data_IF_256687925550
#
_entry.id   IF_256687925550
#
_cell.length_a   1.000
_cell.length_b   1.000
_cell.length_c   1.000
_cell.angle_alpha   90.00
_cell.angle_beta   90.00
_cell.angle_gamma   90.00
#
_symmetry.space_group_name_H-M   'P 1'
#
loop_
_entity.id
_entity.type
_entity.pdbx_description
1 polymer ?
#
# COMPACT_ATOMS: atom_id res chain seq x y z
N UNK A 1 -15.89 -20.81 -19.40
CA UNK A 1 -15.66 -20.89 -20.41
C UNK A 1 -14.25 -19.40 -20.23
N UNK A 2 -15.01 -18.19 -20.19
CA UNK A 2 -13.99 -17.25 -19.85
C UNK A 2 -13.07 -17.30 -19.39
N UNK A 3 -12.54 -18.10 -18.27
CA UNK A 3 -11.42 -17.69 -17.22
C UNK A 3 -10.01 -18.65 -18.38
N UNK A 4 -10.33 -19.27 -19.25
CA UNK A 4 -9.65 -20.13 -19.64
C UNK A 4 -8.63 -19.37 -21.00
N UNK A 5 -6.82 -19.45 -20.46
CA UNK A 5 -6.48 -18.86 -20.74
C UNK A 5 -6.27 -17.45 -20.08
N UNK A 6 -7.55 -16.73 -19.75
CA UNK A 6 -6.70 -15.61 -18.95
C UNK A 6 -5.84 -15.33 -17.79
N UNK A 7 -5.13 -14.22 -17.90
CA UNK A 7 -4.01 -13.84 -17.46
C UNK A 7 -4.20 -12.94 -15.58
N UNK A 8 -5.38 -12.70 -15.98
CA UNK A 8 -5.75 -12.07 -14.67
C UNK A 8 -7.61 -12.53 -13.95
N UNK A 9 -7.21 -13.13 -12.94
CA UNK A 9 -8.84 -13.06 -12.43
C UNK A 9 -9.26 -12.07 -10.94
N UNK A 10 -9.98 -10.99 -11.24
CA UNK A 10 -10.59 -10.34 -10.25
C UNK A 10 -11.77 -10.33 -9.77
N UNK A 11 -11.97 -11.49 -8.68
CA UNK A 11 -13.25 -11.54 -7.49
C UNK A 11 -13.63 -10.69 -6.58
N UNK A 12 -14.78 -9.90 -6.96
CA UNK A 12 -15.58 -8.65 -5.99
C UNK A 12 -16.63 -9.23 -6.12
N UNK A 13 -17.57 -10.40 -5.93
CA UNK A 13 -18.73 -11.70 -6.01
C UNK A 13 -19.20 -12.19 -4.60
N UNK A 14 -18.80 -13.06 -4.61
CA UNK A 14 -19.10 -13.79 -3.36
C UNK A 14 -17.80 -15.22 -3.70
N UNK A 15 -17.98 -16.00 -2.12
CA UNK A 15 -16.89 -17.07 -1.83
C UNK A 15 -17.43 -18.44 -2.76
N UNK A 16 -16.04 -19.33 -3.07
CA UNK A 16 -16.16 -20.05 -3.50
C UNK A 16 -16.78 -20.48 -5.03
N UNK A 17 -16.46 -19.40 -5.73
CA UNK A 17 -16.60 -19.61 -7.25
C UNK A 17 -15.71 -20.14 -8.33
N UNK A 18 -14.69 -19.72 -7.87
CA UNK A 18 -13.24 -20.02 -8.68
C UNK A 18 -12.56 -21.41 -8.19
N UNK A 19 -13.02 -22.59 -8.97
CA UNK A 19 -12.32 -23.59 -8.73
C UNK A 19 -11.07 -23.80 -8.77
N UNK A 20 -10.82 -24.66 -8.35
CA UNK A 20 -8.97 -24.89 -8.98
C UNK A 20 -8.33 -25.34 -10.37
N UNK A 21 -9.92 -26.14 -11.24
CA UNK A 21 -9.66 -26.35 -12.30
C UNK A 21 -9.60 -25.13 -13.24
N UNK A 22 -10.72 -24.31 -12.65
CA UNK A 22 -10.71 -23.24 -13.36
C UNK A 22 -8.97 -22.32 -13.50
N UNK A 23 -8.50 -22.57 -12.29
CA UNK A 23 -6.76 -21.87 -11.99
C UNK A 23 -6.28 -22.41 -12.85
N UNK A 24 -6.23 -23.60 -13.10
CA UNK A 24 -5.14 -24.55 -13.71
C UNK A 24 -5.29 -24.29 -15.35
N UNK A 25 -7.06 -23.73 -15.42
CA UNK A 25 -6.85 -23.51 -17.38
C UNK A 25 -6.26 -21.83 -17.41
N UNK A 26 -6.11 -21.27 -16.26
CA UNK A 26 -5.41 -19.76 -16.87
C UNK A 26 -4.10 -19.72 -17.68
N UNK A 27 -3.53 -18.63 -17.95
CA UNK A 27 -2.37 -18.85 -18.70
C UNK A 27 -1.46 -19.04 -17.77
N UNK A 28 -0.26 -18.86 -17.91
CA UNK A 28 1.28 -19.34 -16.89
C UNK A 28 1.56 -17.63 -16.13
N UNK A 29 1.35 -17.82 -14.76
CA UNK A 29 1.56 -17.23 -14.06
C UNK A 29 0.73 -16.15 -13.57
N UNK A 30 -0.48 -16.45 -13.39
CA UNK A 30 -1.79 -15.76 -13.71
C UNK A 30 -1.86 -15.13 -12.33
N UNK A 31 -2.45 -14.16 -12.33
CA UNK A 31 -2.78 -13.13 -11.62
C UNK A 31 -4.06 -13.23 -11.04
N UNK A 32 -4.53 -13.40 -9.35
CA UNK A 32 -5.52 -14.27 -8.82
C UNK A 32 -5.66 -13.30 -7.38
N UNK A 33 -7.14 -12.14 -7.27
CA UNK A 33 -7.28 -11.38 -6.84
C UNK A 33 -8.65 -11.99 -6.38
N UNK A 34 -8.45 -12.46 -5.50
CA UNK A 34 -9.99 -13.23 -4.78
C UNK A 34 -10.28 -12.68 -3.49
N UNK A 35 -11.31 -11.29 -3.87
CA UNK A 35 -11.42 -10.24 -2.85
C UNK A 35 -13.08 -10.63 -2.00
N UNK A 36 -14.15 -11.53 -2.67
CA UNK A 36 -14.83 -11.67 -1.57
C UNK A 36 -14.18 -11.29 -0.24
N UNK A 37 -15.41 -11.11 0.69
CA UNK A 37 -15.19 -10.98 1.84
C UNK A 37 -16.85 -11.67 2.45
N UNK A 38 -16.90 -12.29 3.60
CA UNK A 38 -15.53 -12.70 4.46
C UNK A 38 -14.91 -13.80 4.06
N UNK A 39 -15.63 -14.85 2.63
CA UNK A 39 -14.82 -15.90 2.30
C UNK A 39 -14.37 -15.53 0.93
N UNK A 40 -13.16 -15.56 0.36
CA UNK A 40 -12.67 -15.36 -0.82
C UNK A 40 -13.38 -16.65 -2.00
N UNK A 41 -12.99 -15.74 -3.17
CA UNK A 41 -13.94 -16.92 -4.39
C UNK A 41 -12.96 -18.44 -4.79
N UNK A 42 -11.59 -18.06 -4.04
CA UNK A 42 -10.60 -19.49 -3.83
C UNK A 42 -10.12 -19.46 -2.75
N UNK A 43 -9.79 -20.11 -2.03
CA UNK A 43 -8.55 -19.88 -0.82
C UNK A 43 -7.79 -20.25 -0.86
N UNK A 44 -6.39 -19.29 -0.43
CA UNK A 44 -5.19 -19.72 -0.95
C UNK A 44 -4.38 -20.57 -0.93
N UNK A 45 -4.77 -21.41 -0.17
CA UNK A 45 -3.97 -22.92 -0.30
C UNK A 45 -4.68 -23.52 -1.33
N UNK A 46 -6.28 -23.03 -1.59
CA UNK A 46 -6.45 -24.42 -3.14
C UNK A 46 -5.97 -23.28 -4.20
N UNK A 47 -5.48 -22.30 -4.61
CA UNK A 47 -5.51 -21.65 -5.49
C UNK A 47 -3.36 -21.76 -5.35
N UNK A 48 -3.10 -21.96 -4.50
CA UNK A 48 -1.10 -22.63 -4.46
C UNK A 48 -1.43 -23.90 -4.76
N UNK A 49 -2.64 -24.17 -4.51
CA UNK A 49 -2.24 -26.64 -4.93
C UNK A 49 -2.86 -26.74 -6.40
N UNK A 50 -3.63 -25.46 -6.90
CA UNK A 50 -3.60 -25.48 -8.23
C UNK A 50 -3.18 -25.37 -9.12
N UNK A 51 -2.07 -24.18 -8.79
CA UNK A 51 -0.48 -24.28 -9.81
C UNK A 51 0.26 -23.20 -8.35
N UNK A 52 1.56 -23.64 -8.28
CA UNK A 52 2.39 -23.04 -7.49
C UNK A 52 3.11 -21.44 -8.42
N UNK A 53 2.73 -20.99 -9.66
CA UNK A 53 3.14 -20.13 -10.06
C UNK A 53 1.94 -18.89 -10.20
N UNK A 54 0.77 -18.86 -9.31
CA UNK A 54 0.15 -17.94 -9.24
C UNK A 54 0.40 -16.97 -7.97
N UNK A 55 0.15 -16.02 -8.88
CA UNK A 55 0.01 -14.27 -7.82
C UNK A 55 -1.30 -14.37 -7.22
N UNK A 56 -0.97 -14.65 -6.02
CA UNK A 56 -2.33 -14.56 -5.32
C UNK A 56 -2.35 -13.59 -4.77
N UNK A 57 -3.76 -12.53 -4.67
CA UNK A 57 -3.75 -11.37 -3.15
C UNK A 57 -5.34 -11.82 -2.87
N UNK A 58 -5.79 -11.76 -1.62
CA UNK A 58 -6.69 -11.76 -0.99
C UNK A 58 -7.52 -10.85 -0.02
N UNK A 59 -8.36 -10.58 0.52
CA UNK A 59 -8.58 -9.28 1.43
C UNK A 59 -8.40 -10.02 2.84
N UNK A 60 -7.60 -11.26 3.27
CA UNK A 60 -7.47 -11.44 4.81
C UNK A 60 -5.96 -11.44 4.97
N UNK A 61 -5.47 -10.46 6.44
CA UNK A 61 -4.12 -10.15 6.78
C UNK A 61 -3.55 -11.39 7.35
N UNK A 62 -4.04 -12.92 7.07
CA UNK A 62 -2.77 -13.92 7.72
C UNK A 62 -2.73 -14.21 6.35
N UNK A 63 -2.64 -14.35 5.05
CA UNK A 63 -2.22 -14.15 3.80
C UNK A 63 -1.22 -13.01 3.10
N UNK A 64 0.02 -13.62 2.28
CA UNK A 64 0.54 -12.78 1.35
C UNK A 64 -0.47 -11.99 0.67
N UNK A 65 0.01 -10.75 0.18
CA UNK A 65 -0.38 -9.72 -0.49
C UNK A 65 -2.23 -9.41 -0.29
N UNK A 66 -2.37 -9.01 0.92
CA UNK A 66 -3.54 -8.85 1.46
C UNK A 66 -3.99 -6.86 0.78
N UNK A 67 -4.93 -7.69 0.02
CA UNK A 67 -5.89 -5.91 -0.06
C UNK A 67 -6.55 -5.08 0.58
N UNK A 68 -6.70 -4.41 0.90
CA UNK A 68 -7.21 -3.82 2.07
C UNK A 68 -7.41 -2.32 1.81
N UNK A 69 -8.87 -1.64 1.62
CA UNK A 69 -9.13 -0.68 1.49
C UNK A 69 -7.85 0.44 2.49
N UNK A 70 -7.43 0.10 3.43
CA UNK A 70 -7.00 1.38 4.21
C UNK A 70 -5.65 1.81 3.83
N UNK A 71 -4.65 1.08 2.67
CA UNK A 71 -3.95 1.66 2.01
C UNK A 71 -3.88 2.69 1.50
N UNK A 72 -5.08 2.91 0.71
CA UNK A 72 -5.29 4.26 -0.27
C UNK A 72 -6.50 5.07 0.47
N UNK A 73 -7.59 4.73 0.99
CA UNK A 73 -8.39 5.53 1.75
C UNK A 73 -8.54 6.49 2.50
N UNK A 74 -7.64 6.30 3.45
CA UNK A 74 -7.32 7.25 4.24
C UNK A 74 -6.27 8.44 3.65
N UNK A 75 -5.13 7.87 2.65
CA UNK A 75 -4.22 8.62 2.26
C UNK A 75 -4.68 9.48 1.05
N UNK A 76 -5.71 9.08 0.25
CA UNK A 76 -6.37 9.76 -0.56
C UNK A 76 -7.02 10.97 -0.32
N UNK A 77 -7.99 10.57 1.32
CA UNK A 77 -8.84 11.64 1.87
C UNK A 77 -7.81 12.74 2.27
N UNK A 78 -6.74 12.55 2.74
CA UNK A 78 -5.38 13.10 3.36
C UNK A 78 -5.23 13.90 2.65
N UNK A 79 -4.73 13.77 1.68
CA UNK A 79 -4.10 14.85 0.41
C UNK A 79 -5.29 15.97 -0.25
N UNK A 80 -6.50 14.85 -0.44
CA UNK A 80 -7.54 15.94 -1.01
C UNK A 80 -7.99 16.63 0.14
N UNK A 81 -8.00 16.72 1.33
CA UNK A 81 -8.14 17.59 2.65
C UNK A 81 -7.56 18.48 2.93
N UNK A 82 -6.08 18.34 3.03
CA UNK A 82 -5.34 19.33 2.95
C UNK A 82 -4.85 20.43 1.56
N UNK A 83 -5.07 20.29 0.60
CA UNK A 83 -5.45 20.94 -0.70
C UNK A 83 -6.90 21.31 -0.58
N UNK A 84 -7.60 20.72 0.37
CA UNK A 84 -9.13 21.71 -0.15
C UNK A 84 -9.73 21.21 -1.43
N UNK A 85 -9.01 19.97 -1.96
CA UNK A 85 -9.50 19.67 -3.42
C UNK A 85 -11.14 19.80 -3.48
N UNK A 86 -11.80 20.33 -4.34
CA UNK A 86 -13.15 20.50 -4.86
C UNK A 86 -13.72 18.94 -5.09
N UNK A 87 -13.04 18.07 -5.79
CA UNK A 87 -13.42 16.46 -5.92
C UNK A 87 -12.08 15.65 -5.91
N UNK A 88 -12.25 14.52 -5.87
CA UNK A 88 -11.27 13.53 -5.47
C UNK A 88 -11.26 12.95 -7.15
N UNK A 89 -10.87 13.60 -8.00
CA UNK A 89 -10.92 13.34 -9.66
C UNK A 89 -9.77 12.14 -9.96
N UNK A 90 -9.53 11.60 -10.95
CA UNK A 90 -9.31 10.47 -11.84
C UNK A 90 -7.95 10.47 -11.56
N UNK A 91 -7.14 11.60 -11.88
CA UNK A 91 -5.73 11.95 -11.72
C UNK A 91 -5.12 11.74 -9.78
N UNK A 92 -5.93 12.41 -9.54
CA UNK A 92 -5.93 11.83 -7.99
C UNK A 92 -5.66 10.79 -7.65
N UNK A 93 -6.46 9.79 -7.74
CA UNK A 93 -6.97 8.12 -7.70
C UNK A 93 -5.63 7.37 -9.00
N UNK A 94 -5.61 7.58 -10.01
CA UNK A 94 -3.95 7.15 -10.53
C UNK A 94 -2.62 7.31 -9.72
N UNK A 95 -2.54 8.48 -9.28
CA UNK A 95 -1.43 9.00 -8.31
C UNK A 95 -1.59 8.49 -7.26
N UNK A 96 -2.65 7.92 -6.58
CA UNK A 96 -2.10 7.21 -5.12
C UNK A 96 -1.94 5.86 -5.73
N UNK A 97 -2.82 4.69 -6.90
CA UNK A 97 -2.41 3.76 -7.76
C UNK A 97 -1.10 4.02 -7.50
N UNK A 98 0.20 4.75 -8.54
CA UNK A 98 1.46 5.14 -8.46
C UNK A 98 2.18 4.65 -7.60
N UNK A 99 1.77 5.75 -6.53
CA UNK A 99 2.61 5.67 -5.21
C UNK A 99 2.34 4.38 -4.64
N UNK A 100 1.16 3.71 -4.39
CA UNK A 100 1.21 2.44 -3.79
C UNK A 100 2.43 1.62 -4.44
N UNK A 101 2.21 1.34 -5.40
CA UNK A 101 2.61 0.59 -6.70
C UNK A 101 4.44 0.74 -6.23
N UNK A 102 4.50 1.75 -6.43
CA UNK A 102 5.79 2.05 -6.34
C UNK A 102 6.44 1.91 -4.97
N UNK A 103 5.79 2.03 -3.78
CA UNK A 103 6.13 1.75 -2.41
C UNK A 103 6.65 0.98 -2.11
N UNK A 104 5.88 -0.33 -3.05
CA UNK A 104 5.40 -2.11 -3.03
C UNK A 104 7.33 -2.43 -3.39
N UNK A 105 7.99 -1.73 -4.48
CA UNK A 105 9.24 -1.73 -4.90
C UNK A 105 10.07 -1.37 -4.32
N UNK A 106 10.26 -0.41 -3.13
CA UNK A 106 11.13 -0.01 -2.41
C UNK A 106 11.46 -0.81 -1.09
N UNK A 107 12.73 -0.92 -0.73
CA UNK A 107 12.89 -1.91 0.13
C UNK A 107 11.93 -1.44 1.90
N UNK A 108 11.46 -3.05 1.73
CA UNK A 108 10.41 -2.80 3.20
C UNK A 108 11.52 -2.54 4.19
N UNK A 109 10.79 -1.54 5.64
CA UNK A 109 11.44 -1.01 6.88
C UNK A 109 11.08 -1.77 7.73
N UNK A 110 12.34 -1.85 8.83
CA UNK A 110 12.51 -3.45 9.75
C UNK A 110 10.93 -2.82 10.63
N UNK A 111 10.64 -1.86 10.90
CA UNK A 111 9.28 -1.60 11.24
C UNK A 111 8.16 -3.02 11.02
N UNK A 112 8.11 -3.15 9.64
CA UNK A 112 6.98 -3.69 8.89
C UNK A 112 7.25 -5.38 9.05
N UNK A 113 8.93 -5.09 8.89
CA UNK A 113 9.27 -6.80 8.78
C UNK A 113 8.48 -7.40 10.35
N UNK A 114 9.02 -6.41 11.25
CA UNK A 114 8.77 -6.77 12.80
C UNK A 114 7.44 -7.02 12.95
N UNK A 115 6.71 -6.04 12.47
CA UNK A 115 4.89 -6.10 12.98
C UNK A 115 4.56 -7.51 12.37
N UNK A 116 5.05 -8.10 11.21
CA UNK A 116 4.64 -9.35 10.42
C UNK A 116 4.88 -10.59 11.08
N UNK A 117 6.43 -10.44 11.80
CA UNK A 117 7.04 -11.45 12.39
C UNK A 117 7.84 -12.16 11.80
N UNK A 118 8.41 -11.37 10.07
CA UNK A 118 9.05 -11.80 9.04
C UNK A 118 10.15 -11.16 8.86
N UNK A 119 11.09 -11.85 8.14
CA UNK A 119 12.94 -11.35 7.74
C UNK A 119 12.80 -11.22 6.46
N UNK A 120 13.09 -9.70 6.39
CA UNK A 120 13.22 -9.39 4.61
C UNK A 120 11.96 -9.41 3.69
N UNK A 121 11.31 -8.67 4.02
CA UNK A 121 9.80 -8.45 2.69
C UNK A 121 10.70 -7.91 1.45
N UNK A 122 10.64 -8.50 0.74
CA UNK A 122 11.10 -7.89 -0.88
C UNK A 122 10.22 -7.61 -1.87
N UNK A 123 9.91 -6.82 -2.99
CA UNK A 123 8.85 -6.78 -3.92
C UNK A 123 9.13 -8.32 -4.92
N UNK A 124 8.62 -9.16 -4.65
CA UNK A 124 7.96 -10.47 -5.57
C UNK A 124 6.53 -11.14 -5.39
N UNK A 125 6.56 -12.09 -5.42
CA UNK A 125 5.30 -12.72 -5.73
C UNK A 125 4.80 -12.68 -4.27
N UNK A 126 5.08 -12.89 -3.19
CA UNK A 126 4.36 -12.73 -1.61
C UNK A 126 4.63 -11.24 -1.16
N UNK A 127 4.76 -10.34 -1.80
CA UNK A 127 5.07 -8.98 -1.46
C UNK A 127 4.96 -7.96 -2.94
N UNK A 128 3.71 -7.67 -3.31
CA UNK A 128 3.50 -6.55 -4.60
C UNK A 128 2.81 -5.37 -4.34
N UNK A 129 2.32 -6.11 -3.19
CA UNK A 129 1.35 -4.83 -2.45
C UNK A 129 1.85 -4.07 -0.74
N UNK A 130 1.89 -2.86 -0.76
CA UNK A 130 2.43 -2.72 0.94
C UNK A 130 1.61 -2.96 1.94
N UNK A 131 2.10 -3.69 3.06
CA UNK A 131 1.57 -3.78 4.22
C UNK A 131 0.79 -2.65 4.81
N UNK A 132 -0.22 -2.74 5.09
CA UNK A 132 -1.47 -1.78 6.08
C UNK A 132 -0.34 -0.78 6.88
N UNK A 133 0.18 -1.60 7.79
CA UNK A 133 1.10 -1.02 8.61
C UNK A 133 2.09 -0.07 8.14
N UNK A 134 2.54 -0.21 7.03
CA UNK A 134 3.29 0.81 6.36
C UNK A 134 3.74 1.87 6.60
N UNK A 135 4.48 2.61 7.66
CA UNK A 135 4.59 3.68 7.56
C UNK A 135 4.67 4.88 7.03
N UNK A 136 5.18 4.69 5.47
CA UNK A 136 5.01 5.59 4.51
C UNK A 136 4.56 5.60 3.66
N UNK A 137 2.99 5.07 4.04
CA UNK A 137 1.76 5.21 2.98
C UNK A 137 1.36 6.49 3.21
N UNK A 138 1.23 7.09 4.53
CA UNK A 138 1.11 8.58 4.83
C UNK A 138 1.51 9.34 3.73
N UNK A 139 2.82 9.69 3.86
CA UNK A 139 3.88 10.56 2.64
C UNK A 139 3.62 10.06 1.49
N UNK A 140 3.53 8.57 1.39
CA UNK A 140 4.11 8.87 0.08
C UNK A 140 2.60 8.81 -0.88
N UNK A 141 1.51 8.04 -0.88
CA UNK A 141 0.23 8.72 -1.27
C UNK A 141 -0.32 9.81 -1.02
N UNK A 142 -0.78 10.44 0.17
CA UNK A 142 -0.93 11.49 0.28
C UNK A 142 -0.51 12.91 -0.61
N UNK A 143 1.18 12.75 -0.69
CA UNK A 143 1.56 14.13 -1.34
C UNK A 143 1.53 13.83 -2.55
N UNK A 144 1.30 12.78 -2.92
CA UNK A 144 1.13 12.19 -4.65
C UNK A 144 -0.25 12.39 -4.84
N UNK A 145 -1.00 12.47 -3.94
CA UNK A 145 -2.47 12.80 -4.44
C UNK A 145 -2.68 14.50 -4.01
N UNK A 146 -2.17 14.67 -3.49
CA UNK A 146 -1.94 16.32 -3.25
C UNK A 146 -1.02 17.35 -4.39
N UNK A 147 -0.68 16.59 -4.79
CA UNK A 147 0.15 17.32 -6.26
C UNK A 147 -0.58 16.97 -7.53
N UNK A 148 -1.49 15.65 -7.51
CA UNK A 148 -2.16 15.75 -8.76
C UNK A 148 -3.03 16.39 -8.48
N UNK A 149 -4.13 17.05 -7.26
CA UNK A 149 -4.72 17.98 -6.83
C UNK A 149 -4.69 19.11 -7.62
N UNK A 150 -3.30 19.29 -7.00
CA UNK A 150 -2.78 21.14 -7.66
C UNK A 150 -2.39 20.76 -8.80
N UNK A 151 -1.67 19.79 -9.63
CA UNK A 151 -1.77 20.24 -10.87
C UNK A 151 -2.91 20.11 -11.91
N UNK A 152 -3.67 19.18 -11.56
CA UNK A 152 -5.35 19.03 -12.15
C UNK A 152 -6.31 20.34 -12.13
N UNK A 153 -6.16 20.94 -11.08
CA UNK A 153 -6.94 22.26 -10.95
C UNK A 153 -7.79 22.35 -9.82
N UNK A 154 -8.04 21.43 -9.52
CA UNK A 154 -8.98 20.90 -8.32
C UNK A 154 -8.68 21.51 -6.44
N UNK A 155 -7.90 21.51 -6.74
CA UNK A 155 -6.70 22.19 -5.10
C UNK A 155 -7.35 23.88 -4.74
N UNK A 156 -7.48 23.84 -3.81
CA UNK A 156 -8.42 25.30 -3.12
C UNK A 156 -6.91 26.28 -2.54
N UNK A 157 -5.97 25.42 -2.17
CA UNK A 157 -4.96 25.65 -1.40
C UNK A 157 -3.87 24.59 -1.69
N UNK A 158 -2.64 25.65 -1.90
CA UNK A 158 -1.33 25.26 -2.79
C UNK A 158 -0.67 24.45 -1.17
N UNK A 159 0.29 23.51 -1.16
CA UNK A 159 1.32 23.38 -0.79
C UNK A 159 2.62 23.72 -1.33
N UNK A 160 2.84 25.08 -0.48
CA UNK A 160 4.36 25.70 -0.64
C UNK A 160 5.70 24.56 -0.53
N UNK A 161 6.13 24.38 0.65
CA UNK A 161 6.73 23.46 1.29
C UNK A 161 6.31 22.08 1.70
N UNK A 162 6.96 21.26 0.81
CA UNK A 162 6.66 19.23 0.57
C UNK A 162 7.23 18.96 1.74
N UNK A 163 8.76 19.09 2.36
CA UNK A 163 9.50 18.78 3.31
C UNK A 163 8.49 18.89 4.11
N UNK A 164 8.66 20.42 4.63
CA UNK A 164 7.27 20.58 6.00
C UNK A 164 6.29 19.83 6.14
N UNK A 165 5.67 19.54 5.12
CA UNK A 165 4.38 19.03 4.45
C UNK A 165 4.35 17.57 4.77
N UNK A 166 5.57 16.86 4.40
CA UNK A 166 5.84 14.98 4.84
C UNK A 166 6.36 14.90 6.35
N UNK A 167 7.01 16.08 6.91
CA UNK A 167 7.09 15.68 8.11
C UNK A 167 5.50 15.82 9.17
N UNK A 168 5.07 17.25 8.99
CA UNK A 168 4.06 17.33 9.21
C UNK A 168 3.03 16.06 9.05
N UNK A 169 3.14 15.37 7.89
CA UNK A 169 2.13 14.07 7.87
C UNK A 169 2.78 12.87 8.74
N UNK A 170 3.69 12.85 8.98
CA UNK A 170 4.79 11.89 10.07
C UNK A 170 4.22 11.96 11.54
N UNK A 171 3.83 13.16 11.53
CA UNK A 171 3.83 13.88 12.98
C UNK A 171 1.84 13.16 13.23
N UNK A 172 1.23 13.08 12.44
CA UNK A 172 -0.12 12.69 12.72
C UNK A 172 0.22 11.44 13.06
N UNK A 173 0.71 10.86 12.22
CA UNK A 173 1.20 9.46 12.90
C UNK A 173 1.75 9.18 14.10
N UNK A 174 1.88 10.17 14.87
CA UNK A 174 2.21 9.51 16.30
C UNK A 174 4.16 9.17 15.98
N UNK A 175 4.81 9.14 14.68
CA UNK A 175 5.96 8.43 14.58
C UNK A 175 7.10 9.98 15.06
N UNK A 176 6.39 11.32 14.43
CA UNK A 176 7.91 11.93 15.35
C UNK A 176 7.29 13.34 16.23
N UNK A 177 7.08 12.60 17.39
CA UNK A 177 6.38 13.73 18.66
C UNK A 177 7.71 14.77 18.48
N UNK A 178 7.29 15.77 18.53
CA UNK A 178 8.51 17.36 18.79
C UNK A 178 9.02 16.84 19.96
N UNK A 179 8.80 16.32 21.10
CA UNK A 179 9.33 15.98 21.74
C UNK A 179 11.00 14.79 21.61
N UNK A 180 10.62 13.70 20.92
CA UNK A 180 11.10 12.60 20.26
C UNK A 180 12.12 13.42 19.17
N UNK A 181 12.15 14.02 18.29
CA UNK A 181 12.76 14.89 17.64
C UNK A 181 13.56 15.64 18.57
N UNK A 182 13.31 16.40 19.22
CA UNK A 182 14.19 16.97 20.35
C UNK A 182 15.04 16.49 21.30
N UNK A 183 14.63 15.40 21.86
CA UNK A 183 15.31 14.14 22.05
C UNK A 183 17.08 13.66 21.40
N UNK A 184 16.13 13.07 19.84
CA UNK A 184 17.13 12.89 18.76
C UNK A 184 18.53 14.01 18.57
N UNK A 185 17.73 15.33 18.26
CA UNK A 185 19.02 16.28 17.87
C UNK A 185 19.59 17.04 19.53
N UNK A 186 19.34 16.71 20.51
CA UNK A 186 19.94 16.50 21.43
C UNK A 186 20.98 15.71 21.40
N UNK A 187 20.20 14.71 21.69
CA UNK A 187 21.84 13.34 21.54
C UNK A 187 22.33 12.85 20.58
N UNK A 188 22.38 13.77 19.18
CA UNK A 188 23.18 13.58 18.32
C UNK A 188 24.42 15.21 18.61
N UNK A 189 23.88 16.15 18.99
CA UNK A 189 24.71 17.32 19.58
C UNK A 189 25.90 16.84 20.84
N UNK A 190 25.30 15.85 21.67
CA UNK A 190 26.05 15.57 22.95
C UNK A 190 26.65 14.43 22.37
N UNK A 191 26.46 13.56 21.40
CA UNK A 191 28.06 12.89 20.75
C UNK A 191 29.08 13.61 19.88
N UNK A 192 28.42 14.23 19.44
CA UNK A 192 29.54 14.86 18.47
C UNK A 192 30.67 15.61 18.68
N UNK A 193 30.00 16.42 20.22
CA UNK A 193 30.96 17.02 21.35
C UNK A 193 31.87 15.85 22.31
N UNK A 194 31.69 14.97 22.12
CA UNK A 194 31.77 14.12 22.99
C UNK A 194 33.50 13.34 22.47
N UNK A 195 33.88 13.91 21.04
CA UNK A 195 35.02 12.81 20.04
C UNK A 195 36.20 14.48 19.72
N UNK A 196 35.98 15.08 20.30
CA UNK A 196 37.29 15.91 20.63
C UNK A 196 37.83 16.80 21.83
#
# INVERSE_FOLDING_TARGET
EAIKGADVFLGLSKGNVLSQDMVRSMAPMPIVFALANPTPEISYEDAMAARPDVLMATGRSDYPNQINNVIGFPYIFRGALDTQAKAINEEMKIAAVHAIANLAKQPVPDVVNAAYHVNNLSFGAEYFIPKPVDPRLITEVSCAVAKAAMESGVARTEIKDWDAYCVHLRELMGYESKLTRQLYDTCLLYTSDAAD
#
